data_IF_552041077594
#
_entry.id   IF_552041077594
#
_cell.length_a   1.000
_cell.length_b   1.000
_cell.length_c   1.000
_cell.angle_alpha   90.00
_cell.angle_beta   90.00
_cell.angle_gamma   90.00
#
_symmetry.space_group_name_H-M   'P 1'
#
loop_
_entity.id
_entity.type
_entity.pdbx_description
1 polymer ?
#
# COMPACT_ATOMS: atom_id res chain seq x y z
N UNK A 1 11.27 10.62 -4.75
CA UNK A 1 10.74 9.17 -6.07
C UNK A 1 9.69 8.92 -5.19
N UNK A 2 8.76 8.31 -5.17
CA UNK A 2 7.63 7.59 -4.16
C UNK A 2 7.75 6.74 -3.94
N UNK A 3 8.28 6.45 -3.05
CA UNK A 3 8.87 4.59 -2.22
C UNK A 3 7.15 4.25 -1.80
N UNK A 4 6.50 3.06 -2.90
CA UNK A 4 5.28 2.62 -2.15
C UNK A 4 5.69 1.58 -1.19
N UNK A 5 7.24 0.89 -1.22
CA UNK A 5 7.25 -0.31 0.47
C UNK A 5 6.96 0.86 1.51
N UNK A 6 7.54 1.46 1.45
CA UNK A 6 7.20 2.64 2.66
C UNK A 6 6.12 3.30 2.63
N UNK A 7 5.33 3.80 1.66
CA UNK A 7 3.96 4.16 2.15
C UNK A 7 2.80 3.35 2.84
N UNK A 8 3.12 2.08 2.25
CA UNK A 8 1.91 1.32 2.12
C UNK A 8 2.19 0.48 3.49
N UNK A 9 3.47 0.47 4.07
CA UNK A 9 3.68 0.02 5.16
C UNK A 9 3.09 0.94 6.37
N UNK A 10 3.62 2.34 6.11
CA UNK A 10 3.02 3.20 6.83
C UNK A 10 1.33 3.34 6.95
N UNK A 11 0.83 3.16 6.01
CA UNK A 11 -0.92 3.52 6.03
C UNK A 11 -1.14 2.11 7.00
N UNK A 12 -1.25 1.01 6.33
CA UNK A 12 -0.63 -0.37 7.60
C UNK A 12 -0.68 -0.21 8.66
N UNK A 13 0.12 0.42 9.02
CA UNK A 13 0.61 0.78 10.46
C UNK A 13 -0.25 1.73 11.01
N UNK A 14 -0.85 2.85 10.35
CA UNK A 14 -1.53 3.88 10.92
C UNK A 14 -3.29 3.02 11.16
N UNK A 15 -3.12 2.04 10.01
CA UNK A 15 -4.52 1.47 10.17
C UNK A 15 -4.99 0.17 11.42
N UNK A 16 -3.62 0.14 11.80
CA UNK A 16 -3.44 -1.31 12.50
C UNK A 16 -4.28 -2.22 11.99
N UNK A 17 -3.64 -2.63 10.22
CA UNK A 17 -3.99 -3.24 9.25
C UNK A 17 -2.70 -4.45 9.40
N UNK A 18 -3.36 -6.00 9.04
CA UNK A 18 -1.93 -7.03 8.78
C UNK A 18 -1.80 -6.79 7.39
N UNK A 19 -1.07 -7.80 6.71
CA UNK A 19 -0.63 -7.63 5.69
C UNK A 19 -1.50 -8.25 4.73
N UNK A 20 -2.11 -9.31 5.74
CA UNK A 20 -3.25 -9.73 5.05
C UNK A 20 -4.42 -9.15 5.07
N UNK A 21 -4.77 -8.57 6.10
CA UNK A 21 -6.46 -7.46 5.75
C UNK A 21 -5.87 -6.44 4.92
N UNK A 22 -4.67 -5.78 4.61
CA UNK A 22 -4.93 -4.91 3.60
C UNK A 22 -4.79 -5.34 2.31
N UNK A 23 -4.55 -6.43 1.86
CA UNK A 23 -4.97 -7.54 0.99
C UNK A 23 -5.83 -7.63 0.09
N UNK A 24 -7.14 -7.72 1.63
CA UNK A 24 -8.16 -7.94 1.16
C UNK A 24 -9.05 -6.87 0.95
N UNK A 25 -8.73 -5.14 1.25
CA UNK A 25 -8.88 -4.16 1.11
C UNK A 25 -8.77 -3.55 -0.73
N UNK A 26 -7.51 -4.91 -0.51
CA UNK A 26 -6.91 -3.75 -2.20
C UNK A 26 -7.80 -5.41 -3.32
N UNK A 27 -7.94 -5.81 -2.69
CA UNK A 27 -8.69 -7.37 -3.57
C UNK A 27 -7.61 -7.92 -4.42
N UNK A 28 -5.97 -8.08 -3.44
CA UNK A 28 -5.04 -8.97 -4.16
C UNK A 28 -4.43 -10.09 -3.40
N UNK A 29 -3.78 -11.05 -3.79
CA UNK A 29 -3.23 -11.99 -3.02
C UNK A 29 -2.56 -11.44 -1.71
N UNK A 30 -2.10 -12.04 -0.82
CA UNK A 30 -1.25 -11.28 0.34
C UNK A 30 0.03 -11.26 0.17
N UNK A 31 0.45 -12.25 -0.67
CA UNK A 31 1.86 -12.19 -1.23
C UNK A 31 2.42 -11.38 -2.38
N UNK A 32 1.38 -10.60 -2.58
CA UNK A 32 1.58 -9.07 -3.24
C UNK A 32 1.88 -8.26 -2.72
N UNK A 33 1.42 -8.24 -1.48
CA UNK A 33 1.58 -7.31 -0.53
C UNK A 33 2.56 -7.25 0.48
N UNK A 34 3.38 -8.45 0.54
CA UNK A 34 4.48 -9.24 0.65
C UNK A 34 5.82 -8.48 0.06
N UNK A 35 5.65 -8.68 -1.39
CA UNK A 35 6.15 -8.12 -2.56
C UNK A 35 6.94 -6.83 -2.58
N UNK A 36 5.42 -6.09 -1.93
CA UNK A 36 5.36 -4.48 -2.40
C UNK A 36 6.54 -4.00 -1.04
N UNK A 37 5.87 -4.58 0.08
CA UNK A 37 6.51 -3.93 1.23
C UNK A 37 8.07 -4.47 1.29
N UNK A 38 8.64 -5.49 0.41
CA UNK A 38 10.34 -5.49 0.19
C UNK A 38 11.10 -4.52 -0.72
N UNK A 39 10.08 -3.73 -1.23
CA UNK A 39 10.81 -2.69 -2.27
C UNK A 39 11.13 -3.11 -3.39
N UNK A 40 11.47 -4.37 -3.62
CA UNK A 40 11.59 -5.25 -4.89
C UNK A 40 10.73 -5.20 -6.36
N UNK A 41 9.65 -5.00 -5.91
CA UNK A 41 7.99 -5.01 -6.79
C UNK A 41 7.14 -3.65 -6.28
N UNK A 42 6.87 -3.38 -7.45
CA UNK A 42 5.64 -2.04 -7.16
C UNK A 42 4.59 -2.81 -7.88
N UNK A 43 3.22 -2.12 -7.46
CA UNK A 43 1.85 -2.40 -7.80
C UNK A 43 1.89 -1.90 -8.97
N UNK A 44 0.78 -2.97 -9.88
CA UNK A 44 0.59 -2.39 -11.12
C UNK A 44 -0.42 -0.88 -11.01
N UNK A 45 -0.76 -0.37 -12.13
CA UNK A 45 -1.50 1.01 -12.17
C UNK A 45 -2.44 0.90 -11.38
N UNK A 46 -3.56 0.02 -11.97
CA UNK A 46 -5.13 -0.09 -11.04
C UNK A 46 -4.69 -0.26 -9.70
N UNK A 47 -3.87 -0.87 -9.19
CA UNK A 47 -3.41 -0.91 -7.51
C UNK A 47 -3.17 0.21 -7.27
N UNK A 48 -2.26 0.94 -7.61
CA UNK A 48 -1.81 2.22 -7.48
C UNK A 48 -2.91 3.11 -7.32
N UNK A 49 -3.90 2.99 -7.98
CA UNK A 49 -4.83 4.04 -8.03
C UNK A 49 -5.83 3.82 -6.31
N UNK A 50 -5.78 2.50 -6.08
CA UNK A 50 -6.67 2.44 -5.14
C UNK A 50 -5.80 2.59 -3.61
N UNK A 51 -4.62 2.52 -4.25
CA UNK A 51 -3.37 2.69 -2.46
C UNK A 51 -3.26 4.41 -2.64
N UNK A 52 -3.61 5.19 -3.67
CA UNK A 52 -3.79 6.65 -3.41
C UNK A 52 -4.68 7.21 -2.92
N UNK A 53 -6.12 6.55 -3.18
CA UNK A 53 -7.56 6.51 -3.00
C UNK A 53 -7.24 6.57 -1.24
N UNK A 54 -6.95 5.32 -0.98
CA UNK A 54 -6.69 4.94 0.79
C UNK A 54 -5.61 5.65 1.17
N UNK A 55 -4.71 6.63 1.07
CA UNK A 55 -3.77 7.17 1.85
C UNK A 55 -4.22 8.34 1.47
N UNK A 56 -5.19 8.85 0.93
CA UNK A 56 -5.60 10.02 0.93
C UNK A 56 -6.66 10.89 1.94
N UNK A 57 -7.25 9.05 2.22
CA UNK A 57 -8.21 9.20 2.96
C UNK A 57 -7.71 9.24 4.93
N UNK A 58 -6.55 8.94 5.31
CA UNK A 58 -5.96 9.39 6.06
C UNK A 58 -4.98 10.22 6.30
N UNK A 59 -5.14 11.41 5.04
CA UNK A 59 -4.22 12.54 5.07
C UNK A 59 -2.29 12.22 4.66
N UNK A 60 -2.14 11.00 3.99
CA UNK A 60 -0.69 10.45 3.59
C UNK A 60 -0.69 11.07 3.12
N UNK A 61 0.87 12.27 2.71
CA UNK A 61 0.88 12.86 1.44
C UNK A 61 1.80 11.49 -0.05
N UNK A 62 1.95 12.21 -0.84
CA UNK A 62 1.59 10.99 -2.21
C UNK A 62 3.16 11.57 -2.62
N UNK A 63 3.70 12.82 -2.64
CA UNK A 63 4.48 13.54 -3.27
C UNK A 63 5.68 13.78 -2.87
N UNK A 64 6.00 12.51 -1.57
CA UNK A 64 7.30 12.73 -1.16
C UNK A 64 8.60 11.79 -1.48
#
# INVERSE_FOLDING_TARGET
MFDYAKKIREYRERKFLTQEELAEILNVSYVSVCRWETGRFEPNMETKKKLVALFNEIGMKLDE
#
